data_IF_790016402849
#
_entry.id   IF_790016402849
#
_cell.length_a   1.000
_cell.length_b   1.000
_cell.length_c   1.000
_cell.angle_alpha   90.00
_cell.angle_beta   90.00
_cell.angle_gamma   90.00
#
_symmetry.space_group_name_H-M   'P 1'
#
loop_
_entity.id
_entity.type
_entity.pdbx_description
1 polymer ?
#
# COMPACT_ATOMS: atom_id res chain seq x y z
N UNK A 1 11.57 21.63 -62.04
CA UNK A 1 11.22 22.96 -61.19
C UNK A 1 10.68 22.58 -59.94
N UNK A 2 11.13 22.49 -58.77
CA UNK A 2 10.46 22.38 -57.25
C UNK A 2 10.21 20.81 -57.23
N UNK A 3 11.39 20.68 -56.23
CA UNK A 3 11.89 20.54 -54.49
C UNK A 3 10.97 19.45 -54.29
N UNK A 4 11.34 18.08 -53.92
CA UNK A 4 11.04 17.66 -52.42
C UNK A 4 12.44 18.08 -51.35
N UNK A 5 11.46 18.60 -49.60
CA UNK A 5 12.47 18.80 -48.86
C UNK A 5 12.64 17.52 -48.03
N UNK A 6 13.56 16.99 -47.57
CA UNK A 6 13.70 16.11 -46.71
C UNK A 6 14.21 17.00 -45.38
N UNK A 7 14.12 16.55 -44.35
CA UNK A 7 14.74 16.51 -42.88
C UNK A 7 15.74 15.87 -42.68
N UNK A 8 17.22 16.44 -42.58
CA UNK A 8 18.25 15.60 -42.35
C UNK A 8 18.17 15.93 -40.29
N UNK A 9 18.25 15.01 -39.62
CA UNK A 9 18.74 14.76 -38.23
C UNK A 9 20.08 15.03 -38.22
N UNK A 10 20.82 16.21 -37.26
CA UNK A 10 22.19 16.19 -37.52
C UNK A 10 22.30 15.69 -35.08
N UNK A 11 22.80 14.64 -35.76
CA UNK A 11 23.62 14.09 -34.47
C UNK A 11 24.87 14.56 -34.22
N UNK A 12 24.90 15.55 -32.80
CA UNK A 12 26.20 16.14 -32.65
C UNK A 12 26.89 15.01 -31.52
N UNK A 13 28.00 14.38 -31.53
CA UNK A 13 28.45 13.38 -30.91
C UNK A 13 30.23 14.09 -30.41
N UNK A 14 30.04 14.27 -28.86
CA UNK A 14 31.22 15.10 -28.68
C UNK A 14 32.39 14.15 -28.24
N UNK A 15 33.37 14.15 -29.06
CA UNK A 15 34.46 12.97 -28.86
C UNK A 15 35.22 13.80 -27.67
N UNK A 16 35.35 13.06 -26.77
CA UNK A 16 36.89 13.79 -25.68
C UNK A 16 37.93 12.97 -25.92
N UNK A 17 38.95 13.98 -26.35
CA UNK A 17 40.29 13.48 -26.29
C UNK A 17 41.35 13.99 -25.54
N UNK A 18 42.34 13.52 -25.19
CA UNK A 18 42.75 13.84 -23.37
C UNK A 18 44.16 14.41 -23.70
N UNK A 19 44.56 15.49 -23.32
CA UNK A 19 46.18 15.45 -22.62
C UNK A 19 46.66 17.04 -23.47
N UNK A 20 46.83 17.66 -22.69
CA UNK A 20 47.92 18.87 -22.47
C UNK A 20 47.59 19.93 -21.40
N UNK A 21 48.90 19.88 -20.71
CA UNK A 21 49.31 21.28 -19.85
C UNK A 21 49.40 22.26 -20.48
N UNK A 22 48.90 23.32 -19.89
CA UNK A 22 49.60 24.97 -19.77
C UNK A 22 48.78 25.59 -18.99
N UNK A 23 49.58 25.82 -17.61
CA UNK A 23 49.87 27.56 -17.20
C UNK A 23 48.83 28.46 -16.96
N UNK A 24 48.20 28.71 -15.75
CA UNK A 24 47.81 29.41 -15.13
C UNK A 24 48.68 30.79 -15.09
N UNK A 25 47.79 31.68 -15.52
CA UNK A 25 48.49 33.32 -15.22
C UNK A 25 46.91 33.77 -14.33
N UNK A 26 47.11 34.65 -13.22
CA UNK A 26 46.79 35.54 -12.61
C UNK A 26 46.57 36.50 -13.25
N UNK A 27 45.12 37.28 -12.98
CA UNK A 27 44.50 38.55 -12.56
C UNK A 27 43.45 38.44 -12.18
N UNK A 28 43.40 39.46 -11.84
CA UNK A 28 42.98 39.88 -10.65
C UNK A 28 41.29 40.23 -10.30
N UNK A 29 40.61 40.21 -8.42
CA UNK A 29 39.90 40.52 -8.29
C UNK A 29 39.19 42.00 -8.15
N UNK A 30 38.23 41.89 -8.20
CA UNK A 30 37.21 43.54 -8.20
C UNK A 30 36.42 43.25 -6.62
N UNK A 31 36.64 43.99 -5.88
CA UNK A 31 35.39 43.90 -4.97
C UNK A 31 33.97 44.62 -5.38
N UNK A 32 32.94 44.29 -4.59
CA UNK A 32 31.56 44.61 -4.45
C UNK A 32 31.64 45.99 -3.20
N UNK A 33 31.17 47.47 -3.58
CA UNK A 33 31.00 48.38 -2.93
C UNK A 33 29.57 48.35 -2.37
N UNK A 34 29.13 48.56 -1.63
CA UNK A 34 27.87 48.64 -0.27
C UNK A 34 27.46 49.83 -0.28
N UNK A 35 26.16 49.72 0.22
CA UNK A 35 25.33 50.57 0.67
C UNK A 35 24.70 51.62 0.19
N UNK A 36 23.03 52.44 0.57
CA UNK A 36 22.01 51.37 1.14
C UNK A 36 20.46 51.73 0.86
N UNK A 37 19.53 51.43 1.36
CA UNK A 37 18.32 52.15 1.61
C UNK A 37 17.14 52.70 1.27
N UNK A 38 15.89 51.46 1.62
CA UNK A 38 14.60 52.21 2.40
C UNK A 38 13.52 51.97 1.46
N UNK A 39 12.37 51.31 1.53
CA UNK A 39 11.11 51.45 1.51
C UNK A 39 10.45 50.80 1.28
N UNK A 40 9.50 49.58 2.45
CA UNK A 40 8.31 50.17 3.15
C UNK A 40 7.16 51.00 2.17
N UNK A 41 5.92 49.86 2.14
CA UNK A 41 4.60 50.58 1.92
C UNK A 41 4.01 49.48 1.96
N UNK A 42 3.35 49.59 2.82
CA UNK A 42 1.63 48.90 3.39
C UNK A 42 0.79 48.33 2.34
N UNK A 43 0.13 47.03 2.52
CA UNK A 43 -1.25 46.70 2.04
C UNK A 43 -2.07 47.91 1.74
N UNK A 44 -3.61 47.26 0.65
CA UNK A 44 -4.63 47.27 1.21
C UNK A 44 -5.28 45.80 1.23
N UNK A 45 -5.77 45.17 2.16
CA UNK A 45 -6.84 44.55 2.23
C UNK A 45 -7.97 44.97 2.07
N UNK A 46 -8.56 43.53 1.13
CA UNK A 46 -10.12 43.98 0.29
C UNK A 46 -10.94 42.70 1.20
N UNK A 47 -11.55 42.92 2.46
CA UNK A 47 -12.75 42.42 2.62
C UNK A 47 -13.89 42.20 1.74
N UNK A 48 -14.09 41.64 0.78
CA UNK A 48 -15.65 41.23 0.40
C UNK A 48 -16.76 40.71 1.03
N UNK A 49 -17.70 40.98 1.48
CA UNK A 49 -18.53 40.65 2.30
C UNK A 49 -19.63 40.00 1.62
N UNK A 50 -20.14 38.56 2.15
CA UNK A 50 -21.29 38.25 1.62
C UNK A 50 -22.56 38.56 2.20
N UNK A 51 -23.35 38.59 1.81
CA UNK A 51 -24.50 39.13 2.23
C UNK A 51 -25.45 37.46 2.38
N UNK A 52 -25.75 37.48 4.24
CA UNK A 52 -26.27 36.42 4.79
C UNK A 52 -28.16 36.82 4.26
N UNK A 53 -28.50 35.80 3.89
CA UNK A 53 -30.24 35.58 3.69
C UNK A 53 -30.34 33.99 3.55
N UNK A 54 -30.99 33.72 5.25
CA UNK A 54 -32.25 33.75 5.59
C UNK A 54 -33.44 32.80 4.55
N UNK A 55 -33.59 31.49 5.30
CA UNK A 55 -35.21 30.85 5.38
C UNK A 55 -35.39 30.01 4.37
N UNK A 56 -35.49 28.83 4.26
CA UNK A 56 -36.97 27.48 4.90
C UNK A 56 -36.43 26.79 4.04
N UNK A 57 -36.28 25.40 5.09
CA UNK A 57 -37.45 24.75 5.25
C UNK A 57 -38.47 23.68 4.35
N UNK A 58 -37.58 22.91 4.10
CA UNK A 58 -38.45 21.46 4.19
C UNK A 58 -37.94 19.80 4.30
N UNK A 59 -38.11 19.33 5.32
CA UNK A 59 -37.90 18.31 6.10
C UNK A 59 -39.03 17.50 5.53
N UNK A 60 -39.07 16.69 4.55
CA UNK A 60 -40.12 15.47 4.61
C UNK A 60 -39.92 14.59 5.74
N UNK A 61 -40.74 14.64 6.86
CA UNK A 61 -40.99 13.28 7.83
C UNK A 61 -41.58 12.14 7.01
N UNK A 62 -40.98 11.09 6.85
CA UNK A 62 -41.56 9.74 6.56
C UNK A 62 -41.66 8.81 7.72
N UNK A 63 -42.54 8.70 7.99
CA UNK A 63 -43.62 7.86 8.97
C UNK A 63 -43.28 6.28 9.05
N UNK A 64 -42.83 5.96 10.11
CA UNK A 64 -43.23 4.41 10.27
C UNK A 64 -43.86 3.72 9.30
N UNK A 65 -43.84 2.20 9.01
CA UNK A 65 -44.53 1.31 9.41
C UNK A 65 -43.76 -0.41 9.33
N UNK A 66 -43.80 -0.67 10.70
CA UNK A 66 -43.15 -1.86 11.22
C UNK A 66 -44.40 -2.57 10.80
N UNK A 67 -44.34 -4.16 10.40
CA UNK A 67 -45.32 -5.09 10.81
C UNK A 67 -44.88 -6.23 12.09
N UNK A 68 -45.61 -6.08 13.23
CA UNK A 68 -45.57 -6.96 13.63
C UNK A 68 -46.71 -8.32 13.15
N UNK A 69 -46.18 -9.73 13.37
CA UNK A 69 -46.39 -10.70 13.62
C UNK A 69 -46.01 -11.61 14.52
N UNK A 70 -46.49 -11.76 15.45
CA UNK A 70 -45.93 -13.16 16.61
C UNK A 70 -46.77 -14.27 16.34
N UNK A 71 -46.76 -15.85 17.03
CA UNK A 71 -46.01 -16.72 16.61
C UNK A 71 -47.26 -18.18 16.21
N UNK A 72 -46.69 -18.90 15.81
CA UNK A 72 -47.19 -20.20 15.24
C UNK A 72 -46.85 -21.11 16.40
N UNK A 73 -47.85 -21.94 17.47
CA UNK A 73 -47.13 -23.15 17.84
C UNK A 73 -47.60 -24.21 17.29
N UNK A 74 -46.45 -25.07 17.25
CA UNK A 74 -47.28 -26.91 17.10
C UNK A 74 -46.94 -27.55 18.24
N UNK A 75 -47.33 -28.19 18.74
CA UNK A 75 -47.74 -28.97 20.28
C UNK A 75 -46.99 -30.93 19.66
N UNK A 76 -46.27 -31.06 20.67
CA UNK A 76 -46.65 -32.21 21.42
C UNK A 76 -46.44 -33.41 20.45
N UNK A 77 -45.35 -34.66 20.47
CA UNK A 77 -45.80 -35.79 20.55
C UNK A 77 -44.55 -36.40 21.75
N UNK A 78 -44.86 -37.14 22.81
CA UNK A 78 -44.16 -37.76 23.86
C UNK A 78 -44.12 -39.50 23.20
N UNK A 79 -42.90 -39.86 22.83
CA UNK A 79 -42.87 -41.41 23.16
C UNK A 79 -42.04 -41.61 24.22
N UNK A 80 -42.39 -42.44 25.41
CA UNK A 80 -41.87 -43.15 26.02
C UNK A 80 -41.63 -44.92 25.59
N UNK A 81 -40.34 -45.20 25.73
CA UNK A 81 -40.28 -46.56 25.74
C UNK A 81 -39.21 -47.02 27.00
N UNK A 82 -39.44 -47.71 27.69
CA UNK A 82 -38.87 -48.14 29.48
C UNK A 82 -37.78 -49.44 29.32
N UNK A 83 -37.07 -49.56 30.10
CA UNK A 83 -36.39 -50.15 30.70
C UNK A 83 -35.83 -51.69 30.23
N UNK A 84 -34.71 -52.16 29.98
CA UNK A 84 -34.12 -53.44 30.45
C UNK A 84 -32.66 -53.36 31.58
N UNK A 85 -32.50 -54.16 32.50
CA UNK A 85 -31.61 -54.20 33.51
C UNK A 85 -31.39 -55.47 33.02
N UNK A 86 -29.68 -56.00 33.02
CA UNK A 86 -28.87 -56.96 33.37
C UNK A 86 -27.52 -57.09 33.87
N UNK A 87 -27.46 -57.27 35.19
CA UNK A 87 -25.71 -57.21 35.30
C UNK A 87 -25.11 -58.33 35.23
N UNK A 88 -24.08 -58.79 34.38
CA UNK A 88 -22.95 -59.83 34.58
C UNK A 88 -22.25 -60.08 35.07
N UNK A 89 -21.35 -60.15 36.26
CA UNK A 89 -19.83 -59.63 36.75
C UNK A 89 -19.55 -61.88 36.42
N UNK A 90 -17.61 -61.73 36.45
CA UNK A 90 -17.10 -62.69 36.35
C UNK A 90 -15.71 -62.17 36.16
N UNK A 91 -15.04 -62.96 37.53
CA UNK A 91 -13.34 -62.94 37.79
C UNK A 91 -12.48 -62.81 36.57
N UNK A 92 -11.09 -62.37 37.52
CA UNK A 92 -10.30 -62.56 37.39
C UNK A 92 -9.30 -63.15 37.21
N UNK A 93 -8.62 -63.37 36.41
CA UNK A 93 -7.08 -64.04 36.14
C UNK A 93 -6.02 -63.23 35.63
N UNK A 94 -5.09 -63.44 36.85
CA UNK A 94 -3.49 -62.56 36.63
C UNK A 94 -3.01 -63.50 36.03
N UNK A 95 -1.69 -62.51 35.04
CA UNK A 95 -0.70 -63.22 34.58
C UNK A 95 0.96 -62.05 34.57
N UNK A 96 1.30 -62.52 35.44
CA UNK A 96 2.64 -62.23 35.02
C UNK A 96 3.33 -60.39 34.37
N UNK A 97 3.99 -59.53 35.65
CA UNK A 97 4.84 -58.26 35.74
C UNK A 97 6.20 -58.82 34.04
N UNK A 98 5.83 -57.94 33.28
CA UNK A 98 7.22 -57.73 32.65
C UNK A 98 7.06 -55.95 33.17
N UNK A 99 8.43 -55.87 33.41
CA UNK A 99 8.84 -54.24 33.51
C UNK A 99 9.13 -53.65 32.38
N UNK A 100 8.19 -52.11 32.57
CA UNK A 100 8.09 -51.41 31.03
C UNK A 100 9.80 -51.14 31.06
N UNK A 101 10.53 -51.29 29.95
CA UNK A 101 11.84 -50.56 29.91
C UNK A 101 11.59 -49.28 29.38
N UNK A 102 11.84 -48.52 30.21
CA UNK A 102 11.77 -47.05 30.16
C UNK A 102 12.75 -46.54 28.93
N UNK A 103 12.22 -46.89 27.48
CA UNK A 103 12.89 -46.29 26.42
C UNK A 103 12.47 -44.47 26.47
N UNK A 104 13.24 -43.70 27.51
CA UNK A 104 12.88 -42.29 26.89
C UNK A 104 14.09 -41.95 25.84
N UNK A 105 12.90 -41.77 24.63
CA UNK A 105 13.78 -41.47 23.20
C UNK A 105 13.43 -40.02 23.15
N UNK A 106 13.49 -39.69 23.97
CA UNK A 106 14.01 -38.22 23.94
C UNK A 106 14.20 -37.48 22.43
N UNK A 107 13.47 -37.69 21.60
CA UNK A 107 12.95 -37.46 20.28
C UNK A 107 13.07 -35.66 20.62
N UNK A 108 14.14 -34.88 20.44
CA UNK A 108 14.28 -33.77 20.43
C UNK A 108 13.57 -33.27 18.86
N UNK A 109 11.98 -32.99 18.76
CA UNK A 109 11.46 -32.61 17.62
C UNK A 109 12.09 -31.08 17.60
N UNK A 110 13.13 -30.82 16.64
CA UNK A 110 13.88 -29.76 16.34
C UNK A 110 12.74 -29.01 16.28
N UNK A 111 12.02 -27.92 16.41
CA UNK A 111 11.10 -26.99 15.95
C UNK A 111 11.64 -26.32 15.24
N UNK A 112 10.77 -26.08 13.73
CA UNK A 112 11.58 -24.92 13.42
C UNK A 112 11.68 -23.67 13.71
N UNK A 113 12.62 -22.87 13.36
CA UNK A 113 13.05 -21.79 13.51
C UNK A 113 11.95 -20.88 13.66
N UNK A 114 12.03 -19.81 14.49
CA UNK A 114 10.70 -18.80 14.52
C UNK A 114 10.69 -18.20 13.21
N UNK A 115 9.57 -18.17 12.42
CA UNK A 115 9.23 -17.62 11.13
C UNK A 115 10.19 -15.74 11.88
N UNK A 116 10.49 -15.43 10.80
CA UNK A 116 11.22 -14.24 11.19
C UNK A 116 10.10 -13.10 10.47
N UNK A 117 10.04 -11.82 11.07
CA UNK A 117 8.59 -10.85 10.70
C UNK A 117 9.69 -9.24 10.36
N UNK A 118 9.10 -8.41 9.46
CA UNK A 118 9.27 -6.72 9.73
C UNK A 118 9.63 -6.20 10.71
N UNK A 119 10.08 -5.60 10.96
CA UNK A 119 9.79 -4.42 11.89
C UNK A 119 8.82 -3.13 11.51
N UNK A 120 8.35 -2.56 12.42
CA UNK A 120 7.54 -1.47 11.63
C UNK A 120 8.51 -0.50 12.53
N UNK A 121 9.47 0.03 11.70
CA UNK A 121 10.21 0.37 12.43
C UNK A 121 10.64 2.04 11.16
N UNK A 122 9.57 1.91 10.26
CA UNK A 122 9.65 3.65 9.90
C UNK A 122 9.90 3.76 8.38
N UNK A 123 10.64 2.04 8.10
CA UNK A 123 11.43 1.76 6.02
C UNK A 123 10.46 1.43 5.36
N UNK A 124 10.88 1.58 4.26
CA UNK A 124 9.71 0.91 3.16
C UNK A 124 10.70 -0.74 2.61
N UNK A 125 9.42 -1.28 1.93
CA UNK A 125 9.86 -2.35 1.34
C UNK A 125 9.65 -2.12 0.12
N UNK A 126 10.47 -2.35 -0.99
CA UNK A 126 10.74 -1.83 -2.25
C UNK A 126 11.03 -3.63 -3.16
N UNK A 127 9.94 -3.59 -4.00
CA UNK A 127 10.23 -5.20 -4.83
C UNK A 127 10.77 -4.49 -6.45
N UNK A 128 11.32 -5.03 -6.67
CA UNK A 128 11.72 -4.81 -8.25
C UNK A 128 12.36 -5.70 -9.21
N UNK A 129 12.18 -6.23 -10.17
CA UNK A 129 12.23 -7.38 -10.85
C UNK A 129 12.70 -8.53 -9.63
N UNK A 130 11.56 -8.93 -9.18
CA UNK A 130 11.71 -9.74 -8.03
C UNK A 130 12.96 -9.76 -6.66
N UNK A 131 13.83 -8.78 -6.55
CA UNK A 131 14.53 -8.39 -5.73
C UNK A 131 13.45 -7.59 -4.72
N UNK A 132 13.54 -7.93 -3.42
CA UNK A 132 13.25 -7.73 -2.25
C UNK A 132 14.50 -6.45 -1.53
N UNK A 133 14.06 -5.61 -1.49
CA UNK A 133 14.97 -4.26 -0.58
C UNK A 133 14.42 -3.44 0.06
N UNK A 134 14.44 -3.26 1.27
CA UNK A 134 14.21 -2.61 2.56
C UNK A 134 15.04 -0.87 1.96
N UNK A 135 14.28 0.05 2.04
CA UNK A 135 14.24 1.75 1.75
C UNK A 135 14.46 2.09 2.85
N UNK A 136 15.25 2.78 2.79
CA UNK A 136 15.43 4.47 3.79
C UNK A 136 15.26 5.22 3.14
N UNK A 137 13.90 6.38 4.12
CA UNK A 137 13.16 7.03 3.66
C UNK A 137 14.26 8.27 4.03
N UNK A 138 14.84 8.68 4.93
CA UNK A 138 16.01 9.52 5.26
C UNK A 138 17.26 9.62 4.13
N UNK A 139 17.71 8.30 3.66
CA UNK A 139 18.90 8.88 3.22
C UNK A 139 18.55 8.01 1.39
N UNK A 140 17.63 7.52 1.25
CA UNK A 140 17.64 6.52 -0.05
C UNK A 140 18.44 5.34 -0.39
N UNK A 141 18.89 4.71 1.00
CA UNK A 141 19.41 3.81 0.06
C UNK A 141 18.49 2.35 0.26
N UNK A 142 18.67 1.74 -0.65
CA UNK A 142 18.09 0.30 -0.56
C UNK A 142 19.26 -0.57 -0.25
N UNK A 143 18.67 -1.44 1.27
CA UNK A 143 19.63 -2.63 1.81
C UNK A 143 18.58 -4.05 1.27
N UNK A 144 19.39 -4.41 -0.14
CA UNK A 144 18.83 -6.08 0.24
C UNK A 144 18.66 -6.73 1.01
N UNK A 145 17.37 -7.56 0.61
CA UNK A 145 16.96 -8.92 1.81
C UNK A 145 16.85 -10.06 0.58
N UNK A 146 16.69 -9.89 -0.64
CA UNK A 146 16.63 -10.67 -1.44
C UNK A 146 16.61 -10.71 -2.65
N UNK A 147 17.92 -10.77 -3.39
CA UNK A 147 18.42 -11.10 -4.64
C UNK A 147 17.60 -11.72 -5.88
N UNK A 148 16.48 -12.83 -5.43
CA UNK A 148 15.64 -13.41 -5.84
C UNK A 148 14.28 -13.72 -5.09
N UNK A 149 13.49 -13.45 -5.58
CA UNK A 149 12.15 -14.13 -4.58
C UNK A 149 11.42 -15.50 -5.03
N UNK A 150 12.39 -16.12 -6.15
CA UNK A 150 11.83 -17.19 -7.07
C UNK A 150 10.58 -17.05 -7.53
N UNK A 151 9.83 -15.97 -7.77
CA UNK A 151 8.64 -15.93 -8.40
C UNK A 151 8.02 -14.62 -8.44
N UNK A 152 7.81 -14.15 -9.43
CA UNK A 152 7.15 -12.97 -10.15
C UNK A 152 6.27 -12.47 -9.04
N UNK A 153 6.54 -11.62 -8.22
CA UNK A 153 5.78 -10.64 -6.91
C UNK A 153 6.04 -9.30 -7.37
N UNK A 154 4.14 -8.73 -7.75
CA UNK A 154 3.82 -7.27 -7.48
C UNK A 154 2.69 -6.75 -6.02
N UNK A 155 1.72 -5.63 -6.41
CA UNK A 155 0.84 -5.68 -5.39
C UNK A 155 1.50 -5.98 -3.71
N UNK A 156 2.74 -5.47 -3.40
CA UNK A 156 2.51 -5.41 -2.27
C UNK A 156 2.13 -4.72 -0.90
N UNK A 157 1.88 -4.91 0.12
CA UNK A 157 1.63 -5.00 1.12
C UNK A 157 1.31 -5.21 3.18
N UNK A 158 1.62 -4.26 3.53
CA UNK A 158 2.94 -4.79 5.03
C UNK A 158 1.65 -5.07 6.00
N UNK A 159 1.31 -6.28 6.63
CA UNK A 159 0.26 -6.45 7.57
C UNK A 159 0.78 -6.05 8.81
N UNK A 160 0.51 -5.12 9.50
CA UNK A 160 1.05 -4.49 10.98
C UNK A 160 0.17 -5.54 12.14
N UNK A 161 -0.27 -6.54 11.45
CA UNK A 161 -1.04 -7.73 12.23
C UNK A 161 0.10 -8.99 12.77
N UNK A 162 0.75 -9.20 11.63
CA UNK A 162 2.02 -10.43 11.86
C UNK A 162 3.12 -9.99 11.36
N UNK A 163 3.32 -8.41 11.00
CA UNK A 163 4.95 -8.06 10.20
C UNK A 163 5.16 -8.60 9.19
N UNK A 164 4.39 -9.79 8.52
CA UNK A 164 4.61 -10.24 7.18
C UNK A 164 4.00 -8.73 6.01
N UNK A 165 5.06 -9.07 4.78
CA UNK A 165 4.44 -8.79 3.01
C UNK A 165 3.32 -9.92 2.85
N UNK A 166 2.18 -9.18 2.18
CA UNK A 166 1.75 -9.85 1.34
C UNK A 166 1.88 -9.22 0.13
N UNK A 167 2.01 -10.39 -0.76
CA UNK A 167 2.39 -9.89 -2.42
C UNK A 167 1.10 -10.96 -3.35
N UNK A 168 0.86 -10.64 -4.75
CA UNK A 168 0.50 -11.02 -5.96
C UNK A 168 1.46 -12.16 -6.65
N UNK A 169 1.46 -13.11 -6.69
CA UNK A 169 2.33 -13.69 -7.42
C UNK A 169 1.99 -13.58 -8.79
N UNK A 170 1.86 -12.75 -10.24
CA UNK A 170 2.05 -12.72 -11.25
C UNK A 170 1.48 -13.59 -12.23
N UNK A 171 2.35 -14.46 -12.22
CA UNK A 171 2.60 -15.91 -12.93
C UNK A 171 1.44 -17.09 -12.69
N UNK A 172 1.23 -17.07 -11.36
CA UNK A 172 -0.04 -17.76 -11.08
C UNK A 172 -1.07 -17.59 -10.53
N UNK A 173 -1.12 -16.27 -10.05
CA UNK A 173 -2.23 -15.38 -9.98
C UNK A 173 -2.69 -15.64 -8.95
N UNK A 174 -1.69 -15.68 -7.67
CA UNK A 174 -2.02 -15.98 -6.09
C UNK A 174 -1.45 -14.94 -4.98
N UNK A 175 -2.28 -15.34 -4.30
CA UNK A 175 -1.57 -14.41 -2.70
C UNK A 175 -0.24 -15.40 -1.72
N UNK A 176 0.57 -14.27 -2.08
CA UNK A 176 2.13 -14.78 -1.32
C UNK A 176 1.91 -13.92 -0.17
N UNK A 177 2.88 -14.67 0.95
CA UNK A 177 3.15 -14.11 2.07
C UNK A 177 4.92 -14.09 2.02
N UNK A 178 5.29 -12.91 2.37
CA UNK A 178 6.68 -12.52 2.89
C UNK A 178 7.56 -12.62 3.91
N UNK A 179 8.33 -13.31 4.22
CA UNK A 179 8.99 -12.96 5.57
C UNK A 179 9.97 -12.21 5.43
N UNK A 180 10.69 -11.55 6.82
CA UNK A 180 11.81 -10.61 6.46
C UNK A 180 13.17 -11.22 6.53
N UNK A 181 13.54 -12.35 5.76
CA UNK A 181 15.00 -13.08 5.17
C UNK A 181 14.14 -12.90 3.82
N UNK A 182 13.12 -13.24 3.08
CA UNK A 182 12.45 -12.50 1.98
C UNK A 182 12.24 -14.24 1.53
N UNK A 183 11.46 -15.29 2.67
CA UNK A 183 10.99 -16.49 2.70
C UNK A 183 9.92 -16.02 1.44
N UNK A 184 9.23 -16.83 0.49
CA UNK A 184 7.97 -16.91 0.23
C UNK A 184 6.72 -17.85 0.51
N UNK A 185 5.84 -17.85 0.94
CA UNK A 185 4.75 -19.03 0.97
C UNK A 185 3.88 -18.40 0.51
N UNK A 186 2.98 -19.63 -0.64
CA UNK A 186 1.97 -18.70 -1.41
C UNK A 186 0.71 -19.20 0.42
N UNK A 187 0.01 -18.28 -0.11
CA UNK A 187 -1.26 -18.33 1.29
C UNK A 187 -2.76 -18.66 0.82
N UNK A 188 -3.08 -18.31 -0.96
CA UNK A 188 -3.84 -18.44 -1.30
C UNK A 188 -3.89 -19.95 -2.54
N UNK A 189 -5.13 -20.20 -3.00
CA UNK A 189 -5.21 -20.98 -4.45
C UNK A 189 -4.82 -20.11 -5.80
N UNK A 190 -4.72 -20.54 -6.63
CA UNK A 190 -4.32 -20.10 -7.70
C UNK A 190 -6.12 -19.34 -8.34
N UNK A 191 -5.88 -18.07 -8.66
CA UNK A 191 -7.20 -17.79 -9.40
C UNK A 191 -7.02 -17.47 -10.82
N UNK A 192 -7.90 -16.43 -11.34
CA UNK A 192 -7.65 -16.05 -12.84
C UNK A 192 -7.55 -14.68 -13.04
N UNK A 193 -7.36 -13.86 -12.44
CA UNK A 193 -7.48 -12.26 -11.81
C UNK A 193 -6.15 -12.06 -11.58
N UNK A 194 -5.16 -10.75 -12.75
CA UNK A 194 -4.27 -10.64 -12.19
C UNK A 194 -4.30 -9.29 -11.56
N UNK A 195 -3.61 -9.18 -10.93
CA UNK A 195 -3.28 -8.10 -10.22
C UNK A 195 -1.80 -6.94 -10.18
N UNK A 196 -1.35 -5.72 -10.31
CA UNK A 196 -0.89 -4.77 -10.02
C UNK A 196 -0.51 -3.94 -9.38
N UNK A 197 -1.27 -3.67 -8.59
CA UNK A 197 -1.90 -2.86 -6.86
C UNK A 197 -2.05 -3.67 -5.85
N UNK A 198 -1.55 -3.07 -4.62
CA UNK A 198 -1.60 -4.31 -3.45
C UNK A 198 -1.32 -3.35 -2.20
N UNK A 199 -2.75 -3.27 -1.31
CA UNK A 199 -2.01 -2.92 0.42
C UNK A 199 -2.83 -3.64 1.32
N UNK A 200 -2.30 -4.19 2.50
CA UNK A 200 -3.30 -4.70 3.62
C UNK A 200 -3.69 -3.59 4.60
N UNK A 201 -4.67 -3.24 4.66
CA UNK A 201 -5.28 -2.41 5.75
C UNK A 201 -5.27 -2.18 7.15
N UNK A 202 -5.51 -1.88 8.05
CA UNK A 202 -5.62 -1.36 9.18
C UNK A 202 -6.06 -2.47 10.06
N UNK A 203 -7.30 -3.65 9.47
CA UNK A 203 -8.02 -4.47 10.10
C UNK A 203 -7.78 -5.82 8.97
N UNK A 204 -6.67 -6.31 8.72
CA UNK A 204 -5.61 -7.00 8.20
C UNK A 204 -6.30 -7.66 6.60
N UNK A 205 -7.22 -6.72 6.13
CA UNK A 205 -7.57 -7.24 4.71
C UNK A 205 -6.67 -6.91 3.65
N UNK A 206 -6.06 -7.69 2.77
CA UNK A 206 -5.48 -7.18 1.68
C UNK A 206 -6.35 -6.78 0.34
N UNK A 207 -6.09 -5.84 -0.11
CA UNK A 207 -6.59 -5.21 -1.07
C UNK A 207 -5.45 -5.62 -2.17
N UNK A 208 -6.46 -6.29 -3.60
CA UNK A 208 -5.74 -6.33 -4.38
C UNK A 208 -6.39 -5.58 -5.75
N UNK A 209 -5.58 -4.80 -6.71
CA UNK A 209 -6.39 -4.21 -7.91
C UNK A 209 -5.50 -4.34 -9.34
N UNK A 210 -6.20 -4.45 -10.43
CA UNK A 210 -5.80 -4.79 -11.92
C UNK A 210 -6.20 -3.10 -12.23
N UNK A 211 -5.13 -1.98 -12.59
CA UNK A 211 -5.25 -0.60 -13.41
C UNK A 211 -6.34 0.19 -12.40
N UNK A 212 -6.61 0.07 -11.10
CA UNK A 212 -8.04 0.42 -10.34
C UNK A 212 -9.06 -0.67 -11.10
N UNK A 213 -9.54 -1.20 -11.78
CA UNK A 213 -10.28 -1.16 -11.94
C UNK A 213 -11.18 -2.10 -12.07
N UNK A 214 -10.24 -3.77 -11.70
CA UNK A 214 -10.92 -4.65 -11.13
C UNK A 214 -10.22 -4.10 -9.62
N UNK A 215 -11.22 -4.90 -8.47
CA UNK A 215 -10.39 -4.99 -7.13
C UNK A 215 -10.89 -6.18 -6.77
N UNK A 216 -10.29 -6.62 -5.50
CA UNK A 216 -10.69 -7.89 -4.45
C UNK A 216 -9.68 -7.73 -3.14
N UNK A 217 -10.78 -8.37 -1.98
CA UNK A 217 -10.78 -7.94 -0.59
C UNK A 217 -10.43 -9.36 -0.66
N UNK A 218 -8.81 -9.79 0.11
CA UNK A 218 -8.64 -10.98 0.93
C UNK A 218 -8.49 -11.27 2.15
N UNK A 219 -8.76 -12.39 3.03
CA UNK A 219 -8.52 -12.45 4.57
C UNK A 219 -7.30 -12.33 4.51
N UNK A 220 -6.21 -11.69 4.97
CA UNK A 220 -5.16 -11.28 5.29
C UNK A 220 -4.52 -11.21 7.22
N UNK A 221 -5.81 -11.90 7.59
CA UNK A 221 -6.06 -11.35 9.46
C UNK A 221 -5.13 -12.71 10.07
N UNK A 222 -3.82 -12.56 10.73
CA UNK A 222 -3.73 -13.92 11.42
C UNK A 222 -4.38 -14.69 12.54
N UNK A 223 -4.62 -15.63 12.44
CA UNK A 223 -5.40 -16.86 12.86
C UNK A 223 -7.10 -17.03 12.31
N UNK A 224 -7.19 -16.24 11.31
CA UNK A 224 -8.51 -16.04 10.67
C UNK A 224 -8.81 -17.31 10.50
N UNK A 225 -10.12 -18.04 9.96
CA UNK A 225 -10.68 -19.00 9.95
C UNK A 225 -10.95 -19.06 8.25
N UNK A 226 -10.95 -17.85 8.12
CA UNK A 226 -10.77 -17.62 6.28
C UNK A 226 -9.64 -17.18 5.83
N UNK A 227 -8.29 -17.09 7.02
CA UNK A 227 -7.13 -16.47 6.06
C UNK A 227 -7.02 -17.42 4.40
N UNK A 228 -6.67 -16.29 3.97
CA UNK A 228 -6.23 -16.59 2.26
C UNK A 228 -7.51 -16.44 0.88
N UNK A 229 -8.66 -16.35 1.86
CA UNK A 229 -9.62 -16.35 1.46
C UNK A 229 -10.10 -15.07 0.40
N UNK A 230 -10.60 -15.40 -0.84
CA UNK A 230 -11.26 -14.15 -1.34
C UNK A 230 -12.82 -13.90 -0.70
N UNK A 231 -12.65 -12.45 -0.12
CA UNK A 231 -13.91 -12.48 0.79
C UNK A 231 -15.06 -11.61 -0.51
N UNK A 232 -14.44 -10.95 -1.05
CA UNK A 232 -15.13 -9.88 -2.00
C UNK A 232 -14.52 -9.15 -3.37
N UNK A 233 -15.67 -9.20 -4.13
CA UNK A 233 -14.42 -8.75 -5.52
C UNK A 233 -15.42 -8.08 -6.09
N UNK A 234 -15.07 -7.50 -7.44
CA UNK A 234 -15.73 -6.12 -8.36
C UNK A 234 -15.09 -5.40 -8.91
N UNK A 235 -15.71 -4.27 -9.97
CA UNK A 235 -15.11 -3.79 -11.17
C UNK A 235 -15.80 -2.10 -10.04
N UNK A 236 -14.20 -1.01 -10.52
CA UNK A 236 -14.95 0.18 -10.46
C UNK A 236 -14.61 1.05 -11.52
N UNK A 237 -15.28 1.95 -11.75
CA UNK A 237 -15.12 2.98 -12.88
C UNK A 237 -13.91 3.88 -11.94
N UNK A 238 -12.45 3.35 -12.87
CA UNK A 238 -10.96 4.67 -12.70
C UNK A 238 -11.06 5.80 -13.20
N UNK A 239 -12.04 5.62 -13.50
CA UNK A 239 -13.11 7.50 -13.90
C UNK A 239 -11.64 8.11 -15.07
N UNK A 240 -11.06 6.72 -15.51
CA UNK A 240 -9.77 7.33 -16.58
C UNK A 240 -8.97 7.21 -16.33
N UNK A 241 -8.37 7.34 -15.01
CA UNK A 241 -7.49 7.69 -14.56
C UNK A 241 -6.08 6.28 -14.81
N UNK A 242 -5.17 6.49 -15.00
CA UNK A 242 -4.02 5.90 -14.96
C UNK A 242 -4.04 5.88 -13.29
N UNK A 243 -4.05 4.67 -12.92
CA UNK A 243 -3.66 3.84 -10.98
C UNK A 243 -2.86 2.91 -11.32
N UNK A 244 -1.34 2.97 -11.38
CA UNK A 244 -0.17 2.25 -10.85
C UNK A 244 -0.25 1.32 -9.32
N UNK A 245 -0.24 2.14 -8.38
CA UNK A 245 -0.31 1.45 -6.71
C UNK A 245 -1.23 2.29 -5.92
N UNK A 246 -1.24 2.15 -4.53
CA UNK A 246 -2.13 2.80 -4.02
C UNK A 246 -1.51 2.62 -2.21
N UNK A 247 -2.03 3.46 -1.59
CA UNK A 247 -2.08 2.92 0.30
C UNK A 247 -2.40 3.02 0.88
N UNK A 248 -2.59 2.75 2.12
CA UNK A 248 -3.78 2.51 3.23
C UNK A 248 -3.29 3.45 4.35
N UNK A 249 -3.60 5.02 5.05
CA UNK A 249 -2.87 5.32 5.32
C UNK A 249 -3.72 5.71 7.12
N UNK A 250 -4.57 4.51 7.01
CA UNK A 250 -5.09 4.12 8.33
C UNK A 250 -5.96 5.37 8.73
N UNK A 251 -6.34 4.78 10.18
CA UNK A 251 -7.76 5.95 10.19
C UNK A 251 -7.51 7.29 11.16
N UNK A 252 -6.11 7.56 11.62
CA UNK A 252 -6.02 8.74 11.97
C UNK A 252 -6.25 9.70 10.86
N UNK A 253 -5.83 10.91 11.64
CA UNK A 253 -6.01 12.33 10.66
C UNK A 253 -7.31 12.17 9.82
N UNK A 254 -8.10 11.25 9.90
CA UNK A 254 -9.58 11.39 9.19
C UNK A 254 -9.29 10.36 7.93
N UNK A 255 -8.30 9.65 7.53
CA UNK A 255 -7.84 8.96 6.33
C UNK A 255 -8.68 7.87 6.53
N UNK A 256 -9.60 7.19 7.57
CA UNK A 256 -10.19 5.78 7.79
C UNK A 256 -10.89 5.47 6.17
N UNK A 257 -10.93 4.30 5.89
CA UNK A 257 -11.98 3.91 5.01
C UNK A 257 -11.40 3.64 3.60
N UNK A 258 -10.84 4.00 3.73
CA UNK A 258 -9.92 4.68 1.80
C UNK A 258 -8.37 4.18 1.77
N UNK A 259 -8.32 4.12 0.58
CA UNK A 259 -7.10 3.74 -0.21
C UNK A 259 -6.74 4.67 -1.29
N UNK A 260 -5.67 5.49 -1.24
CA UNK A 260 -5.36 6.27 -1.74
C UNK A 260 -4.18 6.48 -2.56
N UNK A 261 -4.21 7.50 -4.07
CA UNK A 261 -3.40 6.94 -5.05
C UNK A 261 -2.83 8.02 -5.89
N UNK A 262 -2.12 8.54 -6.79
CA UNK A 262 -1.16 9.65 -7.30
C UNK A 262 -1.28 8.92 -8.30
N UNK A 263 -2.52 9.55 -9.04
CA UNK A 263 -3.37 9.23 -10.43
C UNK A 263 -2.93 10.10 -11.67
N UNK A 264 -2.72 9.57 -12.86
CA UNK A 264 -2.25 10.89 -14.32
C UNK A 264 -3.45 10.05 -15.32
N UNK A 265 -3.04 10.37 -16.21
CA UNK A 265 -3.61 10.16 -17.72
C UNK A 265 -4.94 11.11 -18.17
N UNK A 266 -5.53 11.78 -17.32
CA UNK A 266 -6.73 12.43 -17.95
C UNK A 266 -6.18 13.79 -18.11
N UNK A 267 -5.92 14.56 -17.33
CA UNK A 267 -5.11 16.24 -17.57
C UNK A 267 -3.63 16.01 -17.71
N UNK A 268 -2.96 16.41 -19.10
CA UNK A 268 -2.02 16.73 -19.25
C UNK A 268 -0.96 16.90 -18.08
N UNK A 269 0.29 17.22 -17.78
CA UNK A 269 0.78 17.90 -16.70
C UNK A 269 0.65 18.09 -15.54
N UNK A 270 -0.48 17.14 -14.38
CA UNK A 270 -1.26 17.02 -13.88
C UNK A 270 -0.92 15.62 -13.04
N UNK A 271 -0.91 15.52 -11.62
CA UNK A 271 -0.88 14.24 -11.07
C UNK A 271 -2.38 14.79 -10.41
N UNK A 272 -3.05 13.57 -10.17
CA UNK A 272 -4.41 13.78 -9.57
C UNK A 272 -4.59 12.57 -8.14
N UNK A 273 -4.76 13.44 -6.96
CA UNK A 273 -4.70 12.33 -5.67
C UNK A 273 -6.62 11.82 -6.05
N UNK A 274 -6.27 10.48 -6.24
CA UNK A 274 -7.81 9.86 -5.53
C UNK A 274 -7.68 8.98 -4.74
N UNK A 275 -9.21 8.37 -3.86
CA UNK A 275 -9.13 7.61 -2.93
C UNK A 275 -10.10 6.53 -3.26
N UNK A 276 -9.98 5.73 -3.21
CA UNK A 276 -10.92 4.15 -3.66
C UNK A 276 -12.05 4.20 -1.94
N UNK A 277 -13.41 3.93 -1.88
CA UNK A 277 -13.79 3.49 -0.58
C UNK A 277 -13.53 2.18 -0.56
N UNK A 278 -13.60 1.62 0.49
CA UNK A 278 -13.55 0.15 0.56
C UNK A 278 -14.90 0.11 1.34
N UNK A 279 -15.88 0.45 1.78
CA UNK A 279 -17.16 0.81 1.56
C UNK A 279 -18.19 0.42 0.43
N UNK A 280 -17.84 1.57 -0.26
CA UNK A 280 -18.50 1.67 -1.63
C UNK A 280 -18.31 0.58 -2.74
N UNK A 281 -16.55 1.06 -2.98
CA UNK A 281 -16.38 0.72 -3.98
C UNK A 281 -15.99 1.37 -4.89
N UNK A 282 -15.99 2.77 -4.76
CA UNK A 282 -15.88 3.60 -5.82
C UNK A 282 -14.99 4.67 -5.69
N UNK A 283 -14.30 5.13 -6.58
CA UNK A 283 -13.20 6.09 -7.02
C UNK A 283 -13.70 7.54 -6.87
N UNK A 284 -13.26 8.19 -5.87
CA UNK A 284 -13.19 9.59 -5.98
C UNK A 284 -11.91 10.68 -6.14
N UNK A 285 -12.20 11.93 -7.00
CA UNK A 285 -10.45 12.86 -6.55
C UNK A 285 -10.76 13.61 -5.55
N UNK A 286 -9.88 13.50 -4.81
CA UNK A 286 -9.28 14.62 -3.77
C UNK A 286 -8.56 15.84 -3.61
N UNK A 287 -8.37 15.50 -4.77
CA UNK A 287 -7.27 17.09 -5.34
C UNK A 287 -6.61 16.85 -6.65
N UNK A 288 -5.59 17.73 -6.60
CA UNK A 288 -4.60 17.53 -7.89
C UNK A 288 -3.50 19.08 -7.58
N UNK A 289 -2.76 18.85 -8.59
CA UNK A 289 -1.37 19.36 -8.85
C UNK A 289 -0.56 19.14 -9.70
N UNK A 290 -0.33 20.46 -10.08
CA UNK A 290 0.42 20.84 -11.39
C UNK A 290 2.15 20.69 -11.31
N UNK A 291 2.83 19.40 -12.18
CA UNK A 291 4.00 19.47 -12.06
C UNK A 291 4.96 19.09 -13.39
N UNK A 292 6.19 19.44 -14.00
CA UNK A 292 6.91 18.69 -15.00
C UNK A 292 6.95 17.55 -15.41
N UNK A 293 6.50 16.75 -14.26
CA UNK A 293 6.28 14.85 -13.89
C UNK A 293 5.11 14.91 -13.61
N UNK A 294 4.19 14.52 -14.56
CA UNK A 294 3.08 13.84 -14.61
C UNK A 294 2.97 12.51 -14.53
N UNK A 295 3.51 11.40 -14.79
CA UNK A 295 3.26 10.20 -15.63
C UNK A 295 4.81 9.68 -14.94
N UNK A 296 4.65 8.11 -14.62
CA UNK A 296 5.26 7.01 -14.19
C UNK A 296 5.72 6.82 -12.65
N UNK A 297 4.47 7.19 -12.13
CA UNK A 297 4.51 6.47 -10.65
C UNK A 297 4.52 5.11 -10.39
N UNK A 298 5.03 4.54 -9.02
CA UNK A 298 4.96 2.75 -9.17
C UNK A 298 5.18 2.77 -7.96
N UNK A 299 5.63 2.38 -7.09
CA UNK A 299 5.76 2.52 -5.60
C UNK A 299 4.31 3.46 -4.95
N UNK A 300 3.81 3.46 -3.98
CA UNK A 300 3.28 3.94 -3.23
C UNK A 300 3.66 3.56 -1.80
N UNK A 301 3.78 4.83 -0.07
CA UNK A 301 3.44 3.92 0.96
C UNK A 301 2.83 5.15 1.53
N UNK A 302 2.43 4.48 2.77
CA UNK A 302 1.30 4.86 3.66
C UNK A 302 1.93 4.87 5.02
N UNK A 303 1.86 5.98 5.81
CA UNK A 303 2.19 6.00 7.17
C UNK A 303 0.99 7.27 7.67
N UNK A 304 0.70 6.22 9.19
CA UNK A 304 -0.90 7.06 10.06
C UNK A 304 -0.06 8.27 10.64
N UNK A 305 0.07 9.61 9.47
CA UNK A 305 0.47 10.59 9.92
C UNK A 305 0.11 11.66 9.31
N UNK A 306 -0.54 12.78 9.30
CA UNK A 306 -0.74 14.13 9.00
C UNK A 306 -0.31 14.20 7.53
N UNK A 307 0.49 13.40 6.97
CA UNK A 307 1.83 13.84 6.20
C UNK A 307 0.86 13.16 4.54
N UNK A 308 0.63 11.82 4.48
CA UNK A 308 -0.12 11.50 3.40
C UNK A 308 0.76 10.48 2.76
N UNK A 309 0.56 10.15 1.64
CA UNK A 309 1.24 9.38 0.73
C UNK A 309 3.03 9.66 0.22
N UNK A 310 4.02 8.56 0.52
CA UNK A 310 5.05 8.94 0.24
C UNK A 310 4.60 8.00 -1.50
N UNK A 311 5.37 8.80 -2.84
CA UNK A 311 5.25 8.38 -3.65
C UNK A 311 6.40 8.24 -4.76
N UNK A 312 6.98 7.05 -5.05
CA UNK A 312 8.24 6.77 -6.29
C UNK A 312 7.61 7.25 -7.73
N UNK A 313 8.31 8.14 -8.29
CA UNK A 313 8.54 8.37 -9.52
C UNK A 313 9.35 7.46 -10.53
N UNK A 314 8.97 6.36 -11.52
CA UNK A 314 9.72 5.21 -11.35
C UNK A 314 10.81 5.87 -12.57
N UNK A 315 10.35 6.62 -13.47
CA UNK A 315 11.14 7.47 -14.20
C UNK A 315 12.53 8.24 -13.92
N UNK A 316 12.06 8.70 -12.85
CA UNK A 316 13.35 9.65 -12.24
C UNK A 316 13.69 9.16 -10.94
N UNK A 317 13.15 8.03 -10.13
CA UNK A 317 13.82 7.36 -8.97
C UNK A 317 13.86 8.57 -8.02
N UNK A 318 12.80 9.51 -8.27
CA UNK A 318 12.40 10.44 -6.98
C UNK A 318 11.03 10.03 -6.02
N UNK A 319 11.84 10.22 -5.10
CA UNK A 319 10.46 10.00 -4.21
C UNK A 319 10.03 11.12 -3.21
N UNK A 320 8.03 11.26 -3.80
CA UNK A 320 7.83 12.71 -3.21
C UNK A 320 6.30 12.52 -2.51
N UNK A 321 6.06 13.16 -1.89
CA UNK A 321 4.84 13.54 -0.82
C UNK A 321 3.90 14.38 -0.80
N UNK A 322 2.78 13.81 -0.44
CA UNK A 322 1.66 13.78 -0.84
C UNK A 322 0.86 14.65 0.38
N UNK A 323 0.51 15.56 0.82
CA UNK A 323 -0.34 15.71 2.10
C UNK A 323 -2.06 15.54 2.36
N UNK A 324 -1.97 14.12 2.79
CA UNK A 324 -3.74 13.97 2.82
C UNK A 324 -3.92 14.36 4.52
N UNK A 325 -5.29 14.63 4.80
CA UNK A 325 -5.79 14.93 5.85
C UNK A 325 -7.40 15.15 5.95
N UNK A 326 -8.15 14.16 6.84
CA UNK A 326 -9.89 14.12 6.54
C UNK A 326 -10.02 13.40 4.88
N UNK A 327 -9.12 13.36 4.67
CA UNK A 327 -9.35 12.47 2.80
C UNK A 327 -9.07 13.38 1.86
N UNK A 328 -9.00 14.14 2.13
CA UNK A 328 -8.39 15.48 1.37
C UNK A 328 -7.22 16.04 0.74
N UNK A 329 -6.67 16.44 -0.32
CA UNK A 329 -5.44 16.58 -0.51
C UNK A 329 -5.40 17.78 0.04
N UNK A 330 -3.84 18.38 0.52
CA UNK A 330 -3.66 19.55 1.18
C UNK A 330 -2.82 20.06 0.43
N UNK A 331 -0.98 19.42 0.42
CA UNK A 331 0.26 20.13 0.07
C UNK A 331 0.31 18.78 -0.96
N UNK A 332 1.89 19.32 -1.43
CA UNK A 332 2.70 18.59 -2.14
C UNK A 332 4.51 18.89 -2.00
N UNK A 333 5.21 18.14 -1.70
CA UNK A 333 6.31 18.48 -1.46
C UNK A 333 7.57 17.39 -2.09
N UNK A 334 8.40 17.70 -2.38
CA UNK A 334 9.90 16.77 -2.87
C UNK A 334 10.10 16.12 -1.42
N UNK A 335 10.60 14.71 -1.02
CA UNK A 335 11.53 14.23 -0.34
C UNK A 335 12.45 13.61 -0.78
N UNK A 336 13.66 13.87 -0.80
CA UNK A 336 14.78 13.40 -2.46
C UNK A 336 15.55 12.24 -1.64
N UNK A 337 14.95 11.16 -1.17
CA UNK A 337 15.53 9.93 -1.12
C UNK A 337 15.46 9.76 -2.63
N UNK A 338 16.76 9.14 -3.04
CA UNK A 338 16.36 8.31 -4.39
C UNK A 338 16.35 6.72 -4.29
N UNK A 339 15.43 6.35 -5.40
CA UNK A 339 14.88 5.51 -4.81
C UNK A 339 15.43 4.85 -7.00
N UNK A 340 15.94 3.59 -7.07
CA UNK A 340 15.90 3.08 -8.58
C UNK A 340 14.48 3.54 -9.26
N UNK A 341 15.16 4.11 -10.19
CA UNK A 341 14.53 4.64 -11.61
C UNK A 341 14.31 3.15 -12.77
N UNK A 342 13.39 2.23 -12.03
CA UNK A 342 12.86 1.56 -13.36
C UNK A 342 11.51 1.16 -12.59
N UNK A 343 10.58 0.52 -14.04
CA UNK A 343 9.16 -0.02 -13.81
C UNK A 343 9.65 -1.90 -14.46
N UNK A 344 8.63 -2.82 -13.75
CA UNK A 344 7.55 -1.95 -12.71
C UNK A 344 8.42 -2.68 -11.65
N UNK A 345 7.77 -2.06 -10.54
CA UNK A 345 8.40 -1.58 -9.31
C UNK A 345 6.80 -1.25 -8.03
N UNK A 346 7.17 -1.83 -7.00
CA UNK A 346 6.26 -1.85 -6.08
C UNK A 346 6.40 -1.59 -4.41
N UNK A 347 5.84 -0.92 -3.80
CA UNK A 347 6.33 -0.67 -2.59
C UNK A 347 5.20 -0.80 -1.70
N UNK A 348 5.56 -1.33 0.10
CA UNK A 348 5.07 -1.02 1.21
C UNK A 348 5.61 -0.50 2.23
N UNK A 349 5.07 0.02 3.52
CA UNK A 349 5.16 0.58 4.27
C UNK A 349 4.76 0.08 5.77
N UNK A 350 5.61 -0.14 6.99
CA UNK A 350 4.41 -0.43 8.23
C UNK A 350 3.72 1.48 8.88
N UNK A 351 2.37 1.57 8.06
CA UNK A 351 1.92 2.68 8.42
C UNK A 351 1.88 3.21 10.15
N UNK A 352 2.01 2.04 10.82
CA UNK A 352 2.53 2.51 12.09
C UNK A 352 3.44 2.79 12.97
N UNK A 353 4.59 2.35 11.53
CA UNK A 353 5.74 3.30 12.14
C UNK A 353 6.00 4.56 12.49
N UNK A 354 7.38 5.13 12.49
CA UNK A 354 7.50 6.46 12.63
C UNK A 354 7.43 6.72 11.45
N UNK A 355 6.86 7.69 10.80
CA UNK A 355 6.90 8.51 10.01
C UNK A 355 8.50 9.16 9.45
N UNK A 356 8.42 8.92 7.98
CA UNK A 356 9.55 9.51 7.45
C UNK A 356 9.78 11.07 8.26
N UNK A 357 11.07 11.46 8.31
CA UNK A 357 10.99 13.00 8.47
C UNK A 357 10.41 13.82 7.36
N UNK A 358 9.81 15.10 7.70
CA UNK A 358 9.52 15.90 7.03
C UNK A 358 10.56 16.57 5.83
N UNK A 359 10.54 16.91 4.76
CA UNK A 359 11.88 17.89 3.94
C UNK A 359 12.30 19.07 4.40
N UNK A 360 13.68 19.12 4.54
CA UNK A 360 14.63 20.28 5.18
C UNK A 360 14.58 21.21 4.46
#
# INVERSE_FOLDING_TARGET
>A
MRELRGFVLALFAVACAPGAFARCHHLPSSKPSLLPSSASSAAPSSSSAIPSSILSSVVPSISSSAPSSSPSSSTLSSGSVSSSVVPSSISISSVASSSPVSSTVSSASSAAPPVQTFACDGSGYFIQSNELSRLDFQTGALEPISEDLGVAINAIGYNVLDGFLYGFDSDLNRVLRIDSEGNVTPVSGEDSVGANIGEVDSDGFYWISDNGGFWAQIDARPDSPTYGVYLNSGVADNLGYTITDWADLGSGFGNGGFLYTVATGVTPDTNTILRFSKTTFEWAVVGSTTFPLSTGWGAMYGFNDAQGILATNSLTGRVWRFGITNGQFNFQTDNVVASPAEQPNDGAACRTGPAPPAPS
#
